data_IF_735134468481
#
_entry.id   IF_735134468481
#
_cell.length_a   1.000
_cell.length_b   1.000
_cell.length_c   1.000
_cell.angle_alpha   90.00
_cell.angle_beta   90.00
_cell.angle_gamma   90.00
#
_symmetry.space_group_name_H-M   'P 1'
#
loop_
_entity.id
_entity.type
_entity.pdbx_description
1 polymer ?
#
# COMPACT_ATOMS: atom_id res chain seq x y z
N UNK A 1 6.07 -16.52 -5.48
CA UNK A 1 7.66 -15.87 -5.00
C UNK A 1 8.02 -14.50 -6.20
N UNK A 2 8.31 -14.63 -7.19
CA UNK A 2 9.18 -13.64 -7.88
C UNK A 2 8.04 -12.10 -8.15
N UNK A 3 6.89 -12.35 -8.23
CA UNK A 3 5.84 -11.12 -7.93
C UNK A 3 5.64 -11.06 -7.13
N UNK A 4 6.00 -11.28 -5.61
CA UNK A 4 5.95 -10.70 -4.50
C UNK A 4 7.42 -9.73 -4.04
N UNK A 5 8.06 -10.53 -4.49
CA UNK A 5 9.50 -9.61 -4.43
C UNK A 5 9.77 -8.91 -5.53
N UNK A 6 9.50 -8.59 -6.41
CA UNK A 6 9.33 -7.74 -7.18
C UNK A 6 8.76 -6.41 -6.83
N UNK A 7 7.26 -6.87 -6.54
CA UNK A 7 6.46 -5.70 -5.84
C UNK A 7 7.07 -5.30 -4.68
N UNK A 8 7.31 -5.58 -4.04
CA UNK A 8 7.98 -4.84 -2.57
C UNK A 8 9.27 -4.86 -2.97
N UNK A 9 9.80 -4.53 -3.95
CA UNK A 9 11.14 -4.05 -4.04
C UNK A 9 10.49 -2.42 -4.88
N UNK A 10 10.19 -2.78 -5.80
CA UNK A 10 9.25 -1.74 -6.52
C UNK A 10 8.83 -0.54 -5.64
N UNK A 11 7.87 -1.15 -4.26
CA UNK A 11 7.49 -0.35 -3.33
C UNK A 11 8.44 0.30 -2.47
N UNK A 12 9.41 -0.36 -2.19
CA UNK A 12 10.46 0.00 -1.27
C UNK A 12 11.08 1.58 -2.08
N UNK A 13 11.46 1.11 -3.35
CA UNK A 13 12.01 2.42 -4.01
C UNK A 13 10.81 3.56 -4.36
N UNK A 14 9.38 3.62 -4.56
CA UNK A 14 8.58 4.54 -4.55
C UNK A 14 8.10 5.40 -3.15
N UNK A 15 8.51 3.97 -2.24
CA UNK A 15 8.27 4.66 -0.55
C UNK A 15 9.67 5.45 -0.18
N UNK A 16 10.73 5.02 -0.64
CA UNK A 16 11.92 6.18 -0.43
C UNK A 16 11.58 7.69 -1.11
N UNK A 17 11.61 7.29 -2.35
CA UNK A 17 11.46 8.09 -3.32
C UNK A 17 10.01 9.51 -2.90
N UNK A 18 9.09 9.09 -2.35
CA UNK A 18 7.88 9.78 -1.50
C UNK A 18 8.11 10.08 -0.81
N UNK A 19 8.95 9.71 0.45
CA UNK A 19 9.76 10.49 1.51
C UNK A 19 10.60 11.67 1.08
N UNK A 20 11.43 11.37 0.27
CA UNK A 20 12.58 12.79 -0.30
C UNK A 20 11.56 13.76 -1.15
N UNK A 21 10.27 13.11 -1.57
CA UNK A 21 9.35 14.03 -2.32
C UNK A 21 8.72 14.94 -1.03
N UNK A 22 8.32 14.48 0.16
CA UNK A 22 7.27 15.08 0.92
C UNK A 22 8.68 16.26 1.52
N UNK A 23 9.41 15.93 1.67
CA UNK A 23 10.69 16.91 2.43
C UNK A 23 11.10 17.80 1.01
N UNK A 24 11.30 17.34 0.39
CA UNK A 24 11.57 18.44 -0.94
C UNK A 24 10.44 19.65 -1.61
N UNK A 25 9.36 19.08 -1.39
CA UNK A 25 7.91 19.65 -1.90
C UNK A 25 7.66 20.54 -1.20
N UNK A 26 7.72 19.92 0.44
CA UNK A 26 7.21 21.15 1.58
C UNK A 26 8.01 22.23 1.70
N UNK A 27 9.62 21.90 1.87
CA UNK A 27 10.65 23.14 1.67
C UNK A 27 10.68 24.10 0.43
N UNK A 28 10.14 23.50 -0.54
CA UNK A 28 10.44 24.57 -2.01
C UNK A 28 8.96 25.60 -1.90
N UNK A 29 7.61 25.29 -1.27
CA UNK A 29 6.32 25.62 -0.92
C UNK A 29 5.96 26.30 0.25
N UNK A 30 7.56 26.90 1.17
CA UNK A 30 7.53 27.57 2.23
C UNK A 30 6.33 26.70 3.18
N UNK A 31 5.81 25.44 3.09
CA UNK A 31 5.10 24.90 3.88
C UNK A 31 5.78 24.64 5.54
N UNK A 32 4.83 25.07 6.83
CA UNK A 32 5.71 25.10 7.87
C UNK A 32 5.81 24.10 8.50
N UNK A 33 7.62 24.13 8.62
CA UNK A 33 7.55 22.78 9.38
C UNK A 33 6.83 22.14 10.61
N UNK A 34 7.09 21.06 10.46
CA UNK A 34 6.22 20.49 11.98
C UNK A 34 4.37 20.49 11.29
N UNK A 35 4.14 21.06 10.10
CA UNK A 35 2.84 21.26 9.75
C UNK A 35 2.24 19.78 9.50
N UNK A 36 0.79 19.59 9.99
CA UNK A 36 0.36 18.20 9.15
C UNK A 36 -0.24 18.35 7.96
N UNK A 37 0.11 17.23 6.84
CA UNK A 37 -0.47 16.95 5.55
C UNK A 37 -0.40 15.66 5.06
N UNK A 38 -1.38 15.11 5.01
CA UNK A 38 -1.18 13.88 4.33
C UNK A 38 -0.49 13.16 3.08
N UNK A 39 0.44 13.98 2.89
CA UNK A 39 1.80 13.97 1.74
C UNK A 39 3.34 13.18 3.08
N UNK A 40 3.27 13.71 3.47
CA UNK A 40 4.00 12.79 4.86
C UNK A 40 3.91 11.10 5.13
N UNK A 41 2.19 11.08 5.00
CA UNK A 41 1.82 9.44 4.99
C UNK A 41 2.11 8.85 3.94
N UNK A 42 2.22 9.17 2.82
CA UNK A 42 2.43 8.37 1.89
C UNK A 42 3.95 7.70 2.12
N UNK A 43 4.85 7.74 2.26
CA UNK A 43 6.16 7.17 2.76
C UNK A 43 5.95 6.46 3.39
N UNK A 44 5.42 5.97 5.02
CA UNK A 44 5.19 4.96 5.62
C UNK A 44 4.42 4.54 5.14
N UNK A 45 2.86 4.43 4.30
CA UNK A 45 2.01 3.19 3.71
C UNK A 45 2.74 2.83 2.98
N UNK A 46 3.43 3.34 1.68
CA UNK A 46 4.45 2.63 1.25
C UNK A 46 5.63 2.15 1.43
N UNK A 47 6.46 2.36 2.63
CA UNK A 47 7.11 0.79 2.91
C UNK A 47 6.26 0.49 4.05
N UNK A 48 5.39 0.25 5.01
CA UNK A 48 4.90 -0.61 5.25
C UNK A 48 3.69 -1.55 5.04
N UNK A 49 2.84 -0.83 3.85
CA UNK A 49 2.30 -1.91 3.38
C UNK A 49 2.41 -2.49 1.80
N UNK A 50 3.27 -1.75 1.36
CA UNK A 50 3.81 -1.95 0.14
C UNK A 50 5.32 -2.92 -0.02
N UNK A 51 5.79 -2.63 0.59
CA UNK A 51 7.25 -3.40 0.91
C UNK A 51 7.03 -4.32 2.53
N UNK A 52 7.18 -4.34 3.51
CA UNK A 52 7.32 -4.43 4.60
C UNK A 52 6.27 -5.95 5.02
N UNK A 53 4.35 -5.58 4.49
CA UNK A 53 3.86 -6.81 4.55
C UNK A 53 3.87 -7.63 3.32
N UNK A 54 4.28 -6.60 2.01
CA UNK A 54 4.45 -7.68 0.96
C UNK A 54 5.86 -8.79 1.22
N UNK A 55 6.96 -8.50 1.82
CA UNK A 55 7.82 -9.40 2.48
C UNK A 55 7.25 -10.11 3.27
N UNK A 56 6.32 -9.71 4.60
CA UNK A 56 5.88 -10.58 5.31
C UNK A 56 5.17 -12.07 4.10
N UNK A 57 4.44 -11.48 3.59
CA UNK A 57 3.94 -12.67 2.61
C UNK A 57 4.65 -13.53 1.95
N UNK A 58 5.07 -12.65 1.56
CA UNK A 58 6.56 -13.54 0.77
C UNK A 58 7.37 -14.95 1.43
N UNK A 59 7.33 -14.24 2.84
CA UNK A 59 7.65 -15.09 3.66
C UNK A 59 6.48 -16.38 4.01
N UNK A 60 5.89 -15.76 4.46
CA UNK A 60 4.43 -16.70 4.63
C UNK A 60 4.35 -17.68 3.18
N UNK A 61 4.58 -17.17 2.27
CA UNK A 61 4.23 -17.78 0.75
C UNK A 61 5.10 -19.00 0.76
N UNK A 62 6.67 -18.80 1.38
CA UNK A 62 7.68 -19.43 1.32
C UNK A 62 7.42 -20.56 1.93
N UNK A 63 6.84 -20.66 2.60
CA UNK A 63 6.73 -21.31 4.28
C UNK A 63 5.35 -22.59 3.90
N UNK A 64 3.93 -21.77 3.37
CA UNK A 64 2.91 -22.15 3.57
C UNK A 64 2.37 -22.94 2.50
N UNK A 65 3.09 -22.43 1.11
CA UNK A 65 2.75 -21.92 -0.37
C UNK A 65 1.48 -22.00 -0.33
N UNK A 66 1.04 -20.58 -0.10
CA UNK A 66 -0.37 -19.75 -0.47
C UNK A 66 -0.77 -19.73 -1.70
N UNK A 67 -0.02 -19.89 -2.12
CA UNK A 67 -0.34 -20.02 -4.47
C UNK A 67 -0.75 -20.84 -4.94
N UNK A 68 -0.82 -22.21 -3.94
CA UNK A 68 -1.04 -23.04 -4.10
C UNK A 68 -2.91 -23.48 -4.35
N UNK A 69 -3.28 -22.32 -4.29
CA UNK A 69 -4.78 -21.65 -4.37
C UNK A 69 -4.51 -20.45 -5.64
N UNK A 70 -4.55 -20.83 -6.99
CA UNK A 70 -3.91 -20.02 -7.76
C UNK A 70 -4.86 -18.76 -7.46
N UNK A 71 -6.46 -19.14 -7.77
CA UNK A 71 -7.41 -17.91 -7.58
C UNK A 71 -7.47 -17.01 -6.42
N UNK A 72 -7.40 -17.25 -5.45
CA UNK A 72 -7.51 -16.89 -4.39
C UNK A 72 -5.83 -15.97 -4.12
N UNK A 73 -4.83 -16.52 -4.46
CA UNK A 73 -3.55 -15.55 -4.40
C UNK A 73 -3.48 -15.01 -5.84
N UNK A 74 -4.01 -15.14 -6.51
CA UNK A 74 -4.39 -13.87 -7.39
C UNK A 74 -5.26 -12.76 -7.30
N UNK A 75 -6.31 -12.84 -6.55
CA UNK A 75 -7.27 -12.33 -5.78
C UNK A 75 -6.72 -11.23 -4.59
N UNK A 76 -6.17 -11.87 -4.23
CA UNK A 76 -5.31 -11.38 -2.73
C UNK A 76 -4.46 -9.95 -3.34
N UNK A 77 -3.84 -11.18 -4.32
CA UNK A 77 -2.14 -10.18 -5.06
C UNK A 77 -2.82 -8.84 -5.36
N UNK A 78 -3.89 -8.82 -6.78
CA UNK A 78 -4.31 -7.57 -7.71
C UNK A 78 -5.28 -6.85 -6.62
N UNK A 79 -6.27 -7.17 -5.78
CA UNK A 79 -6.96 -6.33 -4.99
C UNK A 79 -5.93 -5.80 -3.79
N UNK A 80 -5.27 -6.50 -3.03
CA UNK A 80 -4.37 -5.50 -2.12
C UNK A 80 -3.30 -4.90 -2.57
N UNK A 81 -2.46 -4.99 -3.80
CA UNK A 81 -1.79 -4.08 -4.75
C UNK A 81 -2.79 -2.45 -5.19
N UNK A 82 -3.66 -2.68 -5.84
CA UNK A 82 -4.57 -1.92 -6.14
C UNK A 82 -4.94 -0.72 -5.03
N UNK A 83 -5.22 -1.87 -3.64
CA UNK A 83 -5.65 -0.86 -2.40
C UNK A 83 -4.05 0.12 -1.93
N UNK A 84 -3.21 -0.17 -2.13
CA UNK A 84 -1.85 0.29 -1.61
C UNK A 84 -1.47 1.49 -2.62
N UNK A 85 -1.73 1.06 -4.08
CA UNK A 85 -1.42 2.23 -5.34
C UNK A 85 -2.25 3.34 -5.21
N UNK A 86 -3.84 3.02 -4.55
CA UNK A 86 -5.01 4.12 -4.78
C UNK A 86 -4.71 4.79 -3.29
N UNK A 87 -4.75 4.10 -2.57
CA UNK A 87 -4.31 5.03 -1.33
C UNK A 87 -3.48 6.02 -0.52
N UNK A 88 -2.13 5.05 -1.70
CA UNK A 88 -0.76 6.34 -1.92
C UNK A 88 -0.96 7.03 -2.55
N UNK A 89 -1.70 6.96 -4.22
CA UNK A 89 -1.56 8.13 -4.94
C UNK A 89 -2.74 9.48 -4.04
N UNK A 90 -3.81 8.93 -3.18
CA UNK A 90 -4.52 9.60 -2.95
C UNK A 90 -3.88 10.50 -2.03
N UNK A 91 -3.03 10.19 -1.31
CA UNK A 91 -2.48 10.55 -0.03
C UNK A 91 -1.61 11.45 -0.67
N UNK A 92 -0.52 10.97 -1.91
CA UNK A 92 0.55 12.50 -2.18
C UNK A 92 -0.58 13.04 -3.28
N UNK A 93 -1.37 12.97 -3.95
CA UNK A 93 -2.81 13.82 -4.63
C UNK A 93 -2.86 14.71 -3.33
N UNK A 94 -3.71 14.30 -2.28
CA UNK A 94 -4.54 15.46 -1.29
C UNK A 94 -3.46 15.99 -0.53
N UNK A 95 -2.25 15.25 -0.52
CA UNK A 95 -1.18 15.98 0.58
C UNK A 95 -0.53 17.10 -0.15
N UNK A 96 -0.76 17.05 -1.79
CA UNK A 96 -0.25 17.64 -2.20
C UNK A 96 -0.78 19.62 -2.18
N UNK A 97 -1.93 18.93 -2.60
CA UNK A 97 -3.40 20.31 -2.92
C UNK A 97 -3.39 20.98 -0.78
N UNK A 98 -2.76 19.92 -0.08
CA UNK A 98 -3.00 21.00 0.88
C UNK A 98 -1.51 21.50 1.36
N UNK A 99 -0.56 21.66 0.78
CA UNK A 99 0.65 22.03 0.77
C UNK A 99 0.69 23.39 0.10
N UNK A 100 -0.30 23.14 -1.21
CA UNK A 100 -0.46 24.28 -1.66
C UNK A 100 -1.56 25.08 -1.55
N UNK A 101 -2.23 24.94 -0.31
CA UNK A 101 -3.03 25.76 0.31
C UNK A 101 -4.21 25.52 -0.88
N UNK A 102 -4.48 24.37 -1.86
CA UNK A 102 -5.81 24.50 -2.63
C UNK A 102 -7.10 23.78 -1.90
N UNK A 103 -8.17 23.82 -1.86
CA UNK A 103 -8.98 22.92 -1.39
C UNK A 103 -9.29 21.69 -1.61
N UNK A 104 -9.62 20.51 -0.91
CA UNK A 104 -9.13 19.13 -1.29
C UNK A 104 -11.17 19.11 -1.71
N UNK A 105 -11.50 18.77 -2.77
CA UNK A 105 -12.85 17.50 -3.12
C UNK A 105 -13.30 16.86 -2.49
N UNK A 106 -14.69 17.00 -1.78
CA UNK A 106 -15.47 15.30 -1.25
C UNK A 106 -15.45 14.32 -2.79
N UNK A 107 -14.94 14.78 -3.60
CA UNK A 107 -14.76 13.42 -4.49
C UNK A 107 -13.38 12.63 -4.13
N UNK A 108 -12.18 13.66 -3.61
CA UNK A 108 -11.04 12.81 -3.66
C UNK A 108 -10.98 11.81 -2.32
N UNK A 109 -11.85 12.97 -1.44
CA UNK A 109 -12.18 11.82 -0.04
C UNK A 109 -12.75 10.56 -0.27
N UNK A 110 -13.69 10.47 -0.99
CA UNK A 110 -14.30 9.15 -1.62
C UNK A 110 -13.33 8.34 -2.10
N UNK A 111 -12.66 8.84 -2.84
CA UNK A 111 -11.65 7.38 -3.91
C UNK A 111 -10.73 6.87 -3.06
N UNK A 112 -10.56 8.30 -1.84
CA UNK A 112 -9.16 7.83 -0.62
C UNK A 112 -10.03 6.35 -0.29
N UNK A 113 -11.39 6.23 0.20
CA UNK A 113 -12.47 5.53 0.74
C UNK A 113 -12.15 3.81 0.08
N UNK A 114 -12.09 4.28 -0.92
CA UNK A 114 -12.18 2.84 -2.05
C UNK A 114 -10.83 2.05 -1.79
N UNK A 115 -9.62 3.14 -1.64
CA UNK A 115 -8.43 2.53 -1.64
C UNK A 115 -8.53 1.68 -0.29
N UNK A 116 -8.81 2.17 0.66
CA UNK A 116 -9.58 1.08 2.12
C UNK A 116 -10.07 -0.22 1.88
N UNK A 117 -11.30 -0.11 0.98
CA UNK A 117 -11.74 -1.32 0.82
C UNK A 117 -11.30 -2.08 -0.07
N UNK A 118 -10.38 -1.70 -0.94
CA UNK A 118 -9.28 -2.82 -1.85
C UNK A 118 -8.72 -3.55 -0.53
N UNK A 119 -8.00 -2.26 0.56
CA UNK A 119 -6.80 -3.07 1.05
C UNK A 119 -7.53 -4.40 1.93
N UNK A 120 -8.95 -3.96 2.52
CA UNK A 120 -9.62 -4.82 3.44
C UNK A 120 -10.56 -6.14 2.69
N UNK A 121 -10.25 -6.01 1.64
CA UNK A 121 -11.00 -7.15 0.46
C UNK A 121 -9.46 -7.81 0.38
N UNK A 122 -8.45 -7.51 -0.23
CA UNK A 122 -7.09 -8.47 -0.38
C UNK A 122 -6.73 -8.93 0.90
N UNK A 123 -6.70 -8.23 1.95
CA UNK A 123 -6.85 -8.81 3.40
C UNK A 123 -7.49 -10.07 3.72
N UNK A 124 -8.66 -9.78 3.76
CA UNK A 124 -9.38 -10.74 3.52
C UNK A 124 -9.24 -11.76 2.73
N UNK A 125 -9.00 -11.89 1.60
CA UNK A 125 -8.64 -12.89 0.64
C UNK A 125 -7.31 -14.03 1.36
N UNK A 126 -6.44 -12.68 1.86
CA UNK A 126 -5.00 -13.03 2.01
C UNK A 126 -5.30 -14.53 3.14
N UNK A 127 -6.32 -13.84 4.22
CA UNK A 127 -6.53 -14.61 4.98
C UNK A 127 -7.14 -16.45 4.57
N UNK A 128 -7.78 -16.22 3.90
CA UNK A 128 -8.72 -17.14 3.69
C UNK A 128 -7.86 -18.26 2.65
N UNK A 129 -6.91 -17.54 2.07
CA UNK A 129 -5.97 -17.89 1.33
C UNK A 129 -4.73 -19.22 2.22
N UNK A 130 -4.50 -18.02 3.66
CA UNK A 130 -3.47 -18.97 4.51
C UNK A 130 -4.18 -19.98 5.23
N UNK A 131 -5.43 -19.73 5.60
CA UNK A 131 -5.81 -21.04 6.61
C UNK A 131 -6.39 -21.97 5.32
N UNK A 132 -6.55 -22.00 4.62
CA UNK A 132 -6.59 -22.74 3.32
C UNK A 132 -5.39 -23.90 3.11
N UNK A 133 -3.78 -22.71 3.38
CA UNK A 133 -3.03 -23.51 3.08
C UNK A 133 -2.38 -23.74 4.20
N UNK A 134 -2.67 -23.58 5.40
CA UNK A 134 -2.27 -24.38 6.74
C UNK A 134 -2.79 -25.52 7.07
N UNK A 135 -4.05 -25.28 7.03
CA UNK A 135 -4.96 -26.43 7.02
C UNK A 135 -4.69 -27.66 6.16
N UNK A 136 -4.05 -27.45 5.23
CA UNK A 136 -3.59 -28.39 4.09
C UNK A 136 -1.99 -29.28 4.47
N UNK A 137 -1.36 -28.04 5.20
CA UNK A 137 -0.18 -29.10 5.70
C UNK A 137 0.13 -29.47 6.82
N UNK A 138 -0.90 -29.72 7.46
CA UNK A 138 -1.51 -30.20 8.34
C UNK A 138 -1.84 -32.05 8.45
N UNK A 139 -2.36 -32.07 6.98
CA UNK A 139 -2.92 -33.10 6.07
C UNK A 139 -2.37 -34.26 5.57
#
# INVERSE_FOLDING_TARGET
MKKLLNASFIYMLVGVASGLFYREFTKLNDFPEGQFTQLGLAHTHLLTLGFIVLLIVLGLEKVFTISASPKLFAWFFWLYNAGVVLTSAMLIWHGSLTVLGEESTKMISGIAGLGHMFLAAGMIVLFVALRRAVVRERV
#
